data_IF_836098707180
#
_entry.id   IF_836098707180
#
_cell.length_a   1.000
_cell.length_b   1.000
_cell.length_c   1.000
_cell.angle_alpha   90.00
_cell.angle_beta   90.00
_cell.angle_gamma   90.00
#
_symmetry.space_group_name_H-M   'P 1'
#
loop_
_entity.id
_entity.type
_entity.pdbx_description
1 polymer ?
#
# COMPACT_ATOMS: atom_id res chain seq x y z
N UNK A 1 -6.68 29.26 5.43
CA UNK A 1 -5.20 28.60 3.71
C UNK A 1 -4.13 28.44 5.21
N UNK A 2 -3.88 26.87 4.81
CA UNK A 2 -2.65 26.09 5.94
C UNK A 2 -1.26 26.53 4.91
N UNK A 3 -0.78 27.44 5.44
CA UNK A 3 0.36 27.42 5.06
C UNK A 3 1.29 26.38 5.26
N UNK A 4 2.14 25.93 4.32
CA UNK A 4 3.33 24.34 4.02
C UNK A 4 4.31 24.90 4.74
N UNK A 5 4.62 23.83 5.83
CA UNK A 5 5.04 24.11 6.95
C UNK A 5 6.46 22.49 6.30
N UNK A 6 8.03 23.52 6.81
CA UNK A 6 8.88 22.93 6.05
C UNK A 6 9.00 22.37 4.73
N UNK A 7 10.34 23.02 4.12
CA UNK A 7 11.00 22.55 2.99
C UNK A 7 11.23 20.74 3.45
N UNK A 8 11.68 20.75 4.59
CA UNK A 8 11.77 19.25 4.29
C UNK A 8 10.86 18.29 4.27
N UNK A 9 9.75 18.48 4.57
CA UNK A 9 8.30 18.03 4.92
C UNK A 9 8.04 17.07 2.79
N UNK A 10 8.21 18.23 2.29
CA UNK A 10 8.29 18.41 0.97
C UNK A 10 8.93 17.25 0.22
N UNK A 11 10.55 17.74 0.76
CA UNK A 11 11.44 16.60 0.09
C UNK A 11 11.29 15.17 0.69
N UNK A 12 10.85 14.70 2.09
CA UNK A 12 10.35 13.77 2.68
C UNK A 12 9.29 13.04 1.41
N UNK A 13 8.40 13.55 1.46
CA UNK A 13 7.01 13.72 0.46
C UNK A 13 7.69 13.39 -0.94
N UNK A 14 8.22 13.49 -1.39
CA UNK A 14 8.65 13.59 -3.02
C UNK A 14 9.90 12.19 -2.81
N UNK A 15 10.73 12.04 -1.75
CA UNK A 15 11.55 11.32 -2.01
C UNK A 15 10.86 9.85 -1.09
N UNK A 16 10.24 9.83 -0.70
CA UNK A 16 8.82 8.33 -0.68
C UNK A 16 8.30 8.41 -1.95
N UNK A 17 7.44 9.13 -2.30
CA UNK A 17 6.74 9.23 -3.53
C UNK A 17 8.17 8.62 -4.61
N UNK A 18 9.31 8.97 -4.94
CA UNK A 18 10.26 8.53 -5.87
C UNK A 18 10.55 6.70 -5.31
N UNK A 19 10.78 6.28 -3.98
CA UNK A 19 11.13 5.18 -3.74
C UNK A 19 10.01 4.22 -3.66
N UNK A 20 8.61 4.38 -3.83
CA UNK A 20 7.56 3.81 -3.83
C UNK A 20 7.27 3.56 -5.40
N UNK A 21 7.80 4.25 -6.35
CA UNK A 21 7.69 4.41 -8.00
C UNK A 21 8.91 3.86 -8.05
N UNK A 22 9.88 3.80 -7.33
CA UNK A 22 11.36 3.12 -8.09
C UNK A 22 10.72 1.65 -7.65
N UNK A 23 10.33 1.32 -6.60
CA UNK A 23 10.24 -0.17 -6.04
C UNK A 23 8.73 -0.77 -6.55
N UNK A 24 8.03 -0.21 -7.15
CA UNK A 24 7.02 -0.61 -8.10
C UNK A 24 7.28 -0.63 -9.37
N UNK A 25 8.46 -0.38 -9.77
CA UNK A 25 9.21 -0.59 -11.27
C UNK A 25 9.97 -1.56 -10.90
N UNK A 26 10.67 -1.74 -9.69
CA UNK A 26 11.60 -2.91 -9.72
C UNK A 26 10.54 -4.19 -9.69
N UNK A 27 9.82 -3.93 -9.59
CA UNK A 27 8.59 -5.17 -8.65
C UNK A 27 8.51 -5.82 -10.16
N UNK A 28 7.58 -4.80 -10.76
CA UNK A 28 7.13 -4.92 -12.26
C UNK A 28 8.32 -5.79 -13.02
N UNK A 29 9.93 -5.28 -13.31
CA UNK A 29 10.78 -5.45 -13.99
C UNK A 29 11.28 -7.12 -13.68
N UNK A 30 11.33 -7.59 -12.42
CA UNK A 30 11.68 -8.82 -11.79
C UNK A 30 10.43 -9.84 -11.90
N UNK A 31 8.85 -9.63 -12.50
CA UNK A 31 7.94 -10.05 -11.99
C UNK A 31 7.22 -10.50 -11.03
N UNK A 32 7.93 -10.23 -9.63
CA UNK A 32 7.58 -10.67 -8.19
C UNK A 32 6.32 -9.71 -7.99
N UNK A 33 6.07 -8.93 -8.88
CA UNK A 33 4.99 -8.04 -8.51
C UNK A 33 3.52 -8.91 -8.63
N UNK A 34 3.12 -9.97 -9.96
CA UNK A 34 2.61 -10.80 -9.85
C UNK A 34 2.19 -11.54 -9.00
N UNK A 35 3.22 -12.10 -7.99
CA UNK A 35 3.45 -12.92 -6.90
C UNK A 35 2.46 -12.48 -5.88
N UNK A 36 2.25 -11.06 -5.70
CA UNK A 36 0.88 -10.26 -4.76
C UNK A 36 -0.30 -10.32 -5.47
N UNK A 37 -0.85 -11.14 -4.47
CA UNK A 37 -2.57 -11.72 -5.24
C UNK A 37 -3.39 -10.22 -4.82
N UNK A 38 -3.04 -9.68 -3.94
CA UNK A 38 -3.92 -8.63 -2.96
C UNK A 38 -3.09 -7.70 -2.80
N UNK A 39 -4.04 -5.99 -2.83
CA UNK A 39 -3.98 -4.92 -2.58
C UNK A 39 -4.59 -4.64 -1.40
N UNK A 40 -4.02 -4.12 -0.65
CA UNK A 40 -4.97 -3.19 0.46
C UNK A 40 -4.69 -2.08 0.75
N UNK A 41 -6.03 -1.16 0.52
CA UNK A 41 -6.28 0.05 0.50
C UNK A 41 -6.43 1.44 1.90
N UNK A 42 -5.72 2.42 2.17
CA UNK A 42 -6.15 2.88 3.48
C UNK A 42 -7.21 4.38 2.52
N UNK A 43 -7.83 4.66 3.99
CA UNK A 43 -8.62 5.94 3.57
C UNK A 43 -7.76 7.24 3.39
N UNK A 44 -6.49 6.98 4.24
CA UNK A 44 -5.58 8.41 4.12
C UNK A 44 -3.68 7.55 4.10
N UNK A 45 -3.11 8.58 3.37
CA UNK A 45 -1.55 8.51 3.05
C UNK A 45 -0.93 8.23 4.78
N UNK A 46 -1.30 8.56 5.84
CA UNK A 46 -0.61 8.61 7.14
C UNK A 46 -1.06 7.07 7.65
N UNK A 47 -2.42 6.93 7.47
CA UNK A 47 -2.48 5.24 7.88
C UNK A 47 -1.83 4.26 7.32
N UNK A 48 -1.83 4.89 5.62
CA UNK A 48 -0.59 3.47 4.86
C UNK A 48 0.57 3.64 5.60
N UNK A 49 1.14 4.72 5.83
CA UNK A 49 2.55 4.52 5.96
C UNK A 49 2.51 4.26 7.74
N UNK A 50 1.56 4.37 8.47
CA UNK A 50 1.62 3.58 9.52
C UNK A 50 1.82 2.19 9.44
N UNK A 51 0.70 1.40 8.52
CA UNK A 51 0.52 0.20 8.44
C UNK A 51 2.05 -0.16 7.70
N UNK A 52 2.48 0.44 7.05
CA UNK A 52 3.92 -0.19 6.13
C UNK A 52 5.16 -0.42 7.63
N UNK A 53 5.07 0.42 8.97
CA UNK A 53 5.97 0.21 9.78
C UNK A 53 5.71 -1.76 10.46
N UNK A 54 4.34 -1.99 10.05
CA UNK A 54 4.27 -3.37 10.86
C UNK A 54 4.18 -4.49 9.58
N UNK A 55 5.00 -4.25 8.18
CA UNK A 55 4.60 -4.85 7.07
C UNK A 55 6.50 -6.12 7.59
N UNK A 56 6.99 -5.55 8.24
CA UNK A 56 8.16 -6.32 8.38
C UNK A 56 8.42 -8.23 8.56
N UNK A 57 7.21 -8.31 9.10
CA UNK A 57 6.80 -9.56 9.85
C UNK A 57 6.06 -10.45 8.16
N UNK A 58 5.61 -9.56 7.40
CA UNK A 58 5.21 -10.60 6.48
C UNK A 58 5.19 -10.63 4.95
N UNK A 59 5.39 -11.22 4.13
CA UNK A 59 5.63 -11.18 2.58
C UNK A 59 4.31 -9.88 2.26
N UNK A 60 4.84 -8.94 2.49
CA UNK A 60 4.02 -7.52 2.07
C UNK A 60 4.76 -6.35 1.79
N UNK A 61 4.23 -5.80 0.65
CA UNK A 61 5.24 -4.76 0.28
C UNK A 61 4.00 -3.58 0.10
N UNK A 62 4.60 -2.00 0.90
CA UNK A 62 4.06 -0.45 0.28
C UNK A 62 4.76 -0.27 -0.65
N UNK A 63 3.60 -0.15 -1.46
CA UNK A 63 3.31 0.69 -3.15
C UNK A 63 2.57 1.70 -3.16
N UNK A 64 2.59 2.61 -4.23
CA UNK A 64 1.67 3.62 -4.48
C UNK A 64 0.31 2.98 -4.84
N UNK A 65 -0.74 3.77 -4.56
CA UNK A 65 -2.12 2.53 -4.89
C UNK A 65 -2.11 2.96 -6.53
N UNK A 66 -2.35 1.46 -6.92
CA UNK A 66 -2.36 1.42 -8.53
C UNK A 66 -3.74 2.40 -9.28
N UNK A 67 -3.23 2.89 -10.48
CA UNK A 67 -4.30 3.89 -10.94
C UNK A 67 -5.46 3.16 -10.65
N UNK A 68 -5.59 1.79 -11.38
CA UNK A 68 -6.96 0.87 -11.22
C UNK A 68 -7.70 0.67 -10.26
N UNK A 69 -7.20 1.33 -8.78
CA UNK A 69 -7.51 1.19 -7.59
C UNK A 69 -7.65 2.49 -7.43
N UNK A 70 -9.28 3.16 -8.18
CA UNK A 70 -9.87 4.52 -8.21
C UNK A 70 -10.24 5.41 -6.43
N UNK A 71 -10.34 4.29 -5.40
CA UNK A 71 -10.76 5.02 -4.24
C UNK A 71 -10.03 4.64 -3.02
N UNK A 72 -8.36 4.42 -3.15
CA UNK A 72 -7.35 4.63 -2.48
C UNK A 72 -6.92 5.60 -2.02
N UNK A 73 -6.34 6.45 -0.70
CA UNK A 73 -5.49 7.26 -0.80
C UNK A 73 -4.04 6.60 -1.35
N UNK A 74 -3.17 7.31 -1.66
CA UNK A 74 -1.99 7.48 -2.46
C UNK A 74 -0.97 6.28 -2.30
N UNK A 75 -1.33 5.47 -1.08
CA UNK A 75 -0.27 4.35 -0.48
C UNK A 75 -1.36 3.12 -0.41
N UNK A 76 -0.87 2.30 -1.56
CA UNK A 76 -1.61 0.53 -1.15
C UNK A 76 -0.43 -0.32 -0.35
N UNK A 77 -0.81 -1.57 0.04
CA UNK A 77 -0.10 -2.47 0.56
C UNK A 77 -0.75 -4.30 -0.28
N UNK A 78 1.14 -4.12 -1.25
CA UNK A 78 0.61 -5.53 -1.87
C UNK A 78 1.22 -6.86 -0.96
N UNK A 79 -0.28 -7.85 -0.46
CA UNK A 79 0.18 -9.33 0.13
C UNK A 79 -0.48 -10.29 -0.68
N UNK A 80 0.89 -11.42 -0.42
CA UNK A 80 0.21 -12.49 -0.46
C UNK A 80 -0.60 -13.26 -0.06
N UNK A 81 -1.70 -14.44 -0.87
CA UNK A 81 -2.64 -14.67 -0.05
C UNK A 81 -2.26 -15.14 1.06
N UNK A 82 -1.16 -15.84 1.56
CA UNK A 82 -0.93 -16.58 2.96
C UNK A 82 -0.66 -15.72 3.61
N UNK A 83 -0.72 -14.46 3.78
CA UNK A 83 -0.08 -13.11 4.64
C UNK A 83 -1.13 -12.60 4.79
N UNK A 84 -2.41 -12.53 4.11
CA UNK A 84 -3.08 -11.50 4.03
C UNK A 84 -4.46 -11.30 5.23
N UNK A 85 -4.78 -12.61 5.46
CA UNK A 85 -5.81 -12.67 7.05
C UNK A 85 -4.41 -12.67 8.38
N UNK A 86 -3.75 -12.50 7.87
CA UNK A 86 -2.47 -12.68 9.20
C UNK A 86 -2.05 -10.79 9.51
N UNK A 87 -2.07 -9.83 8.45
CA UNK A 87 -1.72 -9.40 8.04
C UNK A 87 -3.42 -8.31 8.55
N UNK A 88 -4.50 -8.12 8.30
CA UNK A 88 -5.89 -7.54 8.19
C UNK A 88 -5.79 -8.05 9.91
N UNK A 89 -5.45 -8.61 10.50
CA UNK A 89 -5.66 -8.79 11.76
C UNK A 89 -4.83 -8.04 12.51
N UNK A 90 -3.07 -7.77 12.31
CA UNK A 90 -2.41 -7.10 12.65
C UNK A 90 -2.65 -5.66 12.84
N UNK A 91 -3.28 -5.39 11.49
CA UNK A 91 -3.12 -4.21 11.18
C UNK A 91 -5.15 -3.43 11.95
N UNK A 92 -6.00 -4.49 12.14
CA UNK A 92 -6.84 -4.06 13.06
C UNK A 92 -6.42 -4.22 14.91
N UNK A 93 -5.56 -5.02 14.99
CA UNK A 93 -5.21 -5.08 16.45
C UNK A 93 -4.37 -3.69 16.58
N UNK A 94 -3.83 -3.53 15.76
CA UNK A 94 -2.85 -2.39 16.09
C UNK A 94 -4.06 -0.94 15.53
N UNK A 95 -5.29 -1.09 15.38
CA UNK A 95 -6.30 -0.15 15.10
C UNK A 95 -6.04 1.11 14.01
N UNK A 96 -5.40 0.55 12.96
CA UNK A 96 -5.36 1.16 11.52
C UNK A 96 -6.40 0.38 10.76
N UNK A 97 -7.09 1.62 10.15
CA UNK A 97 -7.98 1.77 9.30
C UNK A 97 -7.24 1.03 8.01
N UNK A 98 -8.23 0.07 7.24
CA UNK A 98 -8.34 -0.07 6.00
C UNK A 98 -9.49 -0.14 4.89
N UNK A 99 -9.23 0.46 4.13
CA UNK A 99 -10.65 1.12 3.07
C UNK A 99 -11.21 -0.01 2.54
N UNK A 100 -10.33 -0.91 1.88
CA UNK A 100 -10.85 -1.80 0.75
C UNK A 100 -9.70 -2.98 0.65
N UNK A 101 -10.02 -4.04 0.50
CA UNK A 101 -9.26 -5.23 0.03
C UNK A 101 -9.36 -5.45 -1.88
N UNK A 102 -8.36 -5.56 -2.21
CA UNK A 102 -8.70 -5.98 -3.81
C UNK A 102 -7.68 -6.89 -4.09
N UNK A 103 -8.44 -7.86 -4.71
CA UNK A 103 -7.66 -9.33 -5.47
C UNK A 103 -7.49 -9.15 -6.85
N UNK A 104 -6.08 -9.42 -7.06
CA UNK A 104 -5.35 -9.44 -8.54
C UNK A 104 -6.26 -10.69 -8.91
N UNK A 105 -6.92 -9.77 -10.44
CA UNK A 105 -7.44 -10.46 -11.07
C UNK A 105 -6.98 -10.49 -12.75
N UNK A 106 -5.87 -10.75 -13.32
CA UNK A 106 -5.21 -10.70 -14.46
C UNK A 106 -4.16 -9.56 -13.94
N UNK A 107 -4.16 -8.46 -15.19
CA UNK A 107 -3.88 -7.11 -14.21
C UNK A 107 -4.22 -6.20 -13.66
N UNK A 108 -5.60 -6.27 -13.58
CA UNK A 108 -6.38 -5.70 -12.75
C UNK A 108 -6.76 -5.89 -10.90
N UNK A 109 -7.52 -5.01 -10.76
CA UNK A 109 -7.42 -5.21 -9.26
C UNK A 109 -8.75 -4.98 -9.51
N UNK A 110 -9.46 -6.17 -8.28
CA UNK A 110 -11.32 -6.12 -8.12
C UNK A 110 -11.39 -5.74 -6.76
N UNK A 111 -12.21 -5.26 -6.33
CA UNK A 111 -12.64 -5.12 -4.66
C UNK A 111 -12.89 -6.63 -4.24
N UNK A 112 -12.45 -7.26 -3.08
CA UNK A 112 -13.21 -8.42 -2.56
C UNK A 112 -13.38 -7.54 -1.24
N UNK A 113 -14.97 -7.94 -0.54
CA UNK A 113 -15.28 -7.78 0.59
C UNK A 113 -14.85 -8.76 1.73
N UNK A 114 -14.28 -8.38 2.59
CA UNK A 114 -13.63 -9.22 3.73
C UNK A 114 -14.00 -8.71 5.35
#
# INVERSE_FOLDING_TARGET
MAEAKSLSEKVFFIATGIRLHLKEYFLRITGLFKQYEYCISFPSIPEGLKAEKYLKEFKAVSIPIPNEIFEGCGVGILVKEEDLENLLKHLKEKGILVSGVFKREGEKFVEVKR
#
